data_IF_135937358158
#
_entry.id   IF_135937358158
#
_cell.length_a   1.000
_cell.length_b   1.000
_cell.length_c   1.000
_cell.angle_alpha   90.00
_cell.angle_beta   90.00
_cell.angle_gamma   90.00
#
_symmetry.space_group_name_H-M   'P 1'
#
loop_
_entity.id
_entity.type
_entity.pdbx_description
1 polymer ?
#
# COMPACT_ATOMS: atom_id res chain seq x y z
N UNK A 1 2.00 17.20 -20.13
CA UNK A 1 0.57 17.31 -19.05
C UNK A 1 -0.49 16.23 -19.42
N UNK A 2 -1.13 15.50 -20.17
CA UNK A 2 -2.48 14.68 -20.31
C UNK A 2 -2.21 13.25 -19.95
N UNK A 3 -0.40 12.91 -20.14
CA UNK A 3 -0.28 11.54 -19.24
C UNK A 3 -0.23 11.72 -17.71
N UNK A 4 0.49 12.75 -17.25
CA UNK A 4 0.80 13.39 -15.72
C UNK A 4 -1.23 13.43 -15.06
N UNK A 5 -1.63 14.24 -15.69
CA UNK A 5 -3.31 14.05 -15.25
C UNK A 5 -3.60 13.15 -15.32
N UNK A 6 -3.65 11.99 -16.53
CA UNK A 6 -4.73 10.40 -16.27
C UNK A 6 -4.42 9.79 -14.81
N UNK A 7 -2.50 9.95 -14.79
CA UNK A 7 -2.40 9.06 -13.75
C UNK A 7 -2.75 9.68 -12.38
N UNK A 8 -2.85 11.29 -12.54
CA UNK A 8 -3.41 11.81 -10.90
C UNK A 8 -4.41 11.38 -10.77
N UNK A 9 -5.60 11.22 -11.73
CA UNK A 9 -7.29 10.75 -11.95
C UNK A 9 -7.33 9.94 -11.60
N UNK A 10 -6.49 8.99 -11.74
CA UNK A 10 -5.86 7.04 -11.58
C UNK A 10 -6.19 6.71 -10.43
N UNK A 11 -5.25 7.68 -9.51
CA UNK A 11 -4.73 7.66 -8.35
C UNK A 11 -5.89 8.45 -7.34
N UNK A 12 -6.08 9.62 -7.45
CA UNK A 12 -7.29 10.02 -6.59
C UNK A 12 -8.63 8.91 -6.42
N UNK A 13 -8.88 8.34 -7.74
CA UNK A 13 -10.15 8.07 -7.76
C UNK A 13 -10.03 6.32 -7.14
N UNK A 14 -8.59 5.66 -7.09
CA UNK A 14 -8.50 4.71 -6.33
C UNK A 14 -8.21 5.03 -5.04
N UNK A 15 -7.95 5.88 -4.29
CA UNK A 15 -8.01 6.06 -2.72
C UNK A 15 -9.78 6.99 -2.41
N UNK A 16 -10.22 7.20 -3.24
CA UNK A 16 -11.55 7.76 -3.18
C UNK A 16 -12.61 6.62 -3.16
N UNK A 17 -12.07 5.45 -3.83
CA UNK A 17 -13.11 4.36 -3.73
C UNK A 17 -12.50 3.38 -2.59
N UNK A 18 -11.07 3.07 -2.17
CA UNK A 18 -10.81 2.68 -1.26
C UNK A 18 -11.50 3.06 0.19
N UNK A 19 -11.30 4.37 0.24
CA UNK A 19 -12.17 4.97 1.66
C UNK A 19 -13.75 4.80 1.16
N UNK A 20 -14.31 5.06 0.46
CA UNK A 20 -15.57 5.36 0.45
C UNK A 20 -15.97 3.81 0.57
N UNK A 21 -15.55 2.52 -0.04
CA UNK A 21 -16.09 1.52 -0.57
C UNK A 21 -15.78 0.55 0.57
N UNK A 22 -13.94 0.37 1.14
CA UNK A 22 -13.48 -0.52 2.23
C UNK A 22 -13.85 -0.03 2.92
N UNK A 23 -14.17 0.83 3.64
CA UNK A 23 -13.77 1.95 4.83
C UNK A 23 -15.21 2.48 5.34
N UNK A 24 -15.71 3.49 4.61
CA UNK A 24 -17.19 3.79 4.91
C UNK A 24 -17.93 2.91 4.78
N UNK A 25 -18.11 2.13 4.07
CA UNK A 25 -19.24 1.04 3.66
C UNK A 25 -19.30 -0.20 4.27
N UNK A 26 -17.63 -0.85 4.09
CA UNK A 26 -17.43 -1.93 5.03
C UNK A 26 -17.49 -2.24 6.10
N UNK A 27 -17.29 -0.53 6.68
CA UNK A 27 -16.70 -0.51 8.23
C UNK A 27 -17.53 0.33 8.85
N UNK A 28 -18.26 1.51 8.48
CA UNK A 28 -18.92 2.59 9.07
C UNK A 28 -20.43 2.72 8.91
N UNK A 29 -20.93 2.21 7.70
CA UNK A 29 -22.08 2.03 7.15
C UNK A 29 -22.37 0.96 6.08
N UNK A 30 -22.85 -0.72 6.57
CA UNK A 30 -22.27 -1.34 5.72
C UNK A 30 -24.19 -1.54 5.20
N UNK A 31 -25.01 -0.63 5.69
CA UNK A 31 -26.46 -0.50 5.19
C UNK A 31 -26.88 0.50 4.60
N UNK A 32 -25.48 1.38 3.70
CA UNK A 32 -25.84 2.66 3.08
C UNK A 32 -26.44 2.36 1.84
N UNK A 33 -27.36 3.35 1.77
CA UNK A 33 -27.76 3.37 0.52
C UNK A 33 -26.72 3.80 -0.90
N UNK A 34 -27.03 2.99 -1.99
CA UNK A 34 -26.34 3.35 -3.26
C UNK A 34 -25.97 4.92 -3.41
N UNK A 35 -27.13 5.49 -3.01
CA UNK A 35 -27.13 7.44 -3.54
C UNK A 35 -26.26 8.37 -2.78
N UNK A 36 -26.37 7.19 -1.34
CA UNK A 36 -25.36 8.10 0.13
C UNK A 36 -23.67 7.68 -0.41
N UNK A 37 -23.66 6.52 -0.53
CA UNK A 37 -22.14 6.10 -1.28
C UNK A 37 -21.25 6.61 -2.53
N UNK A 38 -22.47 7.11 -3.10
CA UNK A 38 -22.14 8.11 -4.15
C UNK A 38 -21.30 9.71 -3.45
N UNK A 39 -22.39 9.89 -2.95
CA UNK A 39 -22.33 11.12 -2.27
C UNK A 39 -20.57 11.46 -1.64
N UNK A 40 -20.37 9.99 -0.45
CA UNK A 40 -19.00 10.33 -0.10
C UNK A 40 -18.09 10.14 -0.66
N UNK A 41 -18.68 8.95 -1.77
CA UNK A 41 -17.19 8.85 -2.88
C UNK A 41 -16.43 10.76 -3.95
N UNK A 42 -17.89 11.17 -4.00
CA UNK A 42 -17.64 12.57 -4.05
C UNK A 42 -17.26 13.53 -3.70
N UNK A 43 -17.64 13.42 -2.49
CA UNK A 43 -16.87 14.51 -0.95
C UNK A 43 -15.40 13.92 -0.69
N UNK A 44 -15.36 13.04 -0.99
CA UNK A 44 -13.68 12.24 -1.03
C UNK A 44 -13.00 13.15 -2.03
N UNK A 45 -13.60 12.48 -3.08
CA UNK A 45 -12.68 12.71 -4.34
C UNK A 45 -11.84 13.99 -4.18
N UNK A 46 -13.04 15.19 -3.73
CA UNK A 46 -12.36 16.88 -3.30
C UNK A 46 -11.81 17.14 -2.80
N UNK A 47 -11.83 15.95 -1.65
CA UNK A 47 -10.89 16.34 -0.29
C UNK A 47 -9.80 15.63 -0.31
N UNK A 48 -9.72 14.82 -1.20
CA UNK A 48 -8.20 14.53 -1.19
C UNK A 48 -7.42 15.42 -2.88
N UNK A 49 -8.35 15.30 -3.70
CA UNK A 49 -8.12 16.33 -4.98
C UNK A 49 -7.27 18.09 -3.93
N UNK A 50 -7.85 18.48 -3.07
CA UNK A 50 -7.81 19.63 -2.68
C UNK A 50 -6.25 19.52 -1.79
N UNK A 51 -6.42 18.23 -0.80
CA UNK A 51 -5.54 17.85 -0.23
C UNK A 51 -4.08 17.31 -0.81
N UNK A 52 -3.85 17.20 -1.64
CA UNK A 52 -3.24 16.91 -2.98
C UNK A 52 -2.59 18.45 -3.67
N UNK A 53 -3.25 18.63 -3.81
CA UNK A 53 -2.85 20.36 -4.48
C UNK A 53 -2.17 21.10 -2.91
N UNK A 54 -2.79 20.77 -1.98
CA UNK A 54 -2.21 22.00 -1.17
C UNK A 54 -0.81 21.68 -1.33
N UNK A 55 -0.79 20.40 -0.60
CA UNK A 55 0.40 19.61 -0.43
C UNK A 55 1.63 19.74 -1.53
N UNK A 56 1.21 20.03 -2.90
CA UNK A 56 1.81 20.50 -3.95
C UNK A 56 2.11 21.47 -4.07
N UNK A 57 1.17 22.28 -3.77
CA UNK A 57 1.42 24.24 -3.32
C UNK A 57 2.68 24.64 -2.52
N UNK A 58 3.11 23.45 -1.15
CA UNK A 58 3.80 23.92 -0.65
C UNK A 58 5.13 23.26 -1.02
N UNK A 59 5.26 22.71 -2.25
CA UNK A 59 6.61 22.46 -2.71
C UNK A 59 7.87 21.89 -2.09
N UNK A 60 7.16 21.07 -0.75
CA UNK A 60 8.29 19.95 0.16
C UNK A 60 9.08 19.38 -0.44
N UNK A 61 9.46 19.12 -1.75
CA UNK A 61 10.25 18.65 -2.56
C UNK A 61 9.90 18.69 -4.37
N UNK A 62 10.87 18.51 -4.94
CA UNK A 62 10.89 18.82 -6.19
C UNK A 62 9.83 17.10 -6.62
N UNK A 63 9.59 17.59 -7.76
CA UNK A 63 8.50 16.61 -8.69
C UNK A 63 8.86 14.91 -8.17
N UNK A 64 10.29 14.85 -9.04
CA UNK A 64 11.40 14.04 -9.32
C UNK A 64 11.59 13.26 -7.38
N UNK A 65 11.53 13.89 -6.88
CA UNK A 65 12.14 13.25 -5.60
C UNK A 65 10.77 13.40 -4.40
N UNK A 66 9.13 13.71 -5.12
CA UNK A 66 7.81 13.42 -4.90
C UNK A 66 7.18 12.25 -4.88
N UNK A 67 8.44 11.82 -6.27
CA UNK A 67 7.70 10.49 -7.19
C UNK A 67 8.60 9.33 -6.71
N UNK A 68 9.54 9.78 -5.77
CA UNK A 68 10.61 8.80 -5.43
C UNK A 68 10.49 8.61 -3.74
N UNK A 69 9.84 9.37 -3.14
CA UNK A 69 8.91 9.10 -1.77
C UNK A 69 7.75 8.47 -2.09
N UNK A 70 6.91 8.24 -2.79
CA UNK A 70 5.74 7.48 -3.20
C UNK A 70 6.02 6.27 -3.31
N UNK A 71 7.48 5.90 -4.03
CA UNK A 71 7.56 4.58 -4.27
C UNK A 71 8.11 4.05 -3.04
N UNK A 72 9.56 4.86 -2.20
CA UNK A 72 9.61 4.62 -0.67
C UNK A 72 8.95 3.89 0.13
N UNK A 73 7.62 4.84 0.14
CA UNK A 73 6.42 4.75 1.11
C UNK A 73 6.07 3.10 0.85
N UNK A 74 5.56 3.34 -0.51
CA UNK A 74 5.10 2.06 -1.01
C UNK A 74 5.81 0.55 -0.64
N UNK A 75 7.21 0.36 -0.80
CA UNK A 75 8.11 0.10 -0.74
C UNK A 75 8.10 -0.42 1.14
N UNK A 76 8.30 0.69 1.53
CA UNK A 76 8.05 0.43 3.51
C UNK A 76 7.06 -0.42 3.73
N UNK A 77 5.59 0.25 3.37
CA UNK A 77 4.48 -0.40 3.84
C UNK A 77 4.22 -1.78 2.62
N UNK A 78 4.06 -2.19 1.76
CA UNK A 78 3.72 -3.12 0.62
C UNK A 78 4.44 -3.99 0.25
N UNK A 79 5.09 -3.82 0.07
CA UNK A 79 6.66 -4.06 -0.84
C UNK A 79 6.86 -6.20 0.19
N UNK A 80 7.27 -6.16 1.39
CA UNK A 80 7.22 -7.55 1.51
C UNK A 80 5.76 -8.12 2.14
N UNK A 81 4.74 -7.37 2.44
CA UNK A 81 3.02 -7.99 2.72
C UNK A 81 2.98 -8.47 1.43
N UNK A 82 3.51 -7.89 0.37
CA UNK A 82 2.75 -8.65 -0.97
C UNK A 82 3.88 -9.84 -1.44
N UNK A 83 5.01 -9.62 -1.28
CA UNK A 83 5.94 -10.68 -1.58
C UNK A 83 5.96 -12.35 -0.95
N UNK A 84 5.73 -11.94 0.67
CA UNK A 84 5.94 -13.05 1.68
C UNK A 84 4.17 -13.34 1.36
N UNK A 85 3.06 -12.43 1.18
CA UNK A 85 1.58 -13.36 1.38
C UNK A 85 1.45 -14.00 0.15
N UNK A 86 2.20 -14.02 -0.87
CA UNK A 86 2.19 -14.69 -2.14
C UNK A 86 3.19 -16.28 -2.30
N UNK A 87 4.33 -15.73 -1.74
CA UNK A 87 5.38 -17.06 -1.68
C UNK A 87 5.84 -17.80 -0.35
N UNK A 88 4.96 -17.30 0.68
CA UNK A 88 5.15 -17.80 2.40
C UNK A 88 3.67 -17.96 2.48
N UNK A 89 3.81 -19.50 2.73
CA UNK A 89 2.42 -20.43 3.05
C UNK A 89 1.95 -20.08 4.87
N UNK A 90 3.32 -19.33 5.33
CA UNK A 90 3.02 -19.41 6.79
C UNK A 90 2.07 -18.02 6.97
N UNK A 91 2.49 -16.75 5.91
CA UNK A 91 2.07 -15.25 6.33
C UNK A 91 0.89 -15.42 6.37
N UNK A 92 0.24 -14.49 7.27
CA UNK A 92 -1.15 -14.60 7.76
C UNK A 92 -1.67 -12.59 7.92
N UNK A 93 -2.58 -12.47 8.57
CA UNK A 93 -3.17 -11.21 8.26
C UNK A 93 -2.99 -10.46 8.94
N UNK A 94 -2.26 -10.96 10.39
CA UNK A 94 -1.89 -10.41 11.56
C UNK A 94 -0.14 -9.78 11.34
N UNK A 95 0.61 -10.60 10.81
CA UNK A 95 1.89 -10.19 10.15
C UNK A 95 1.72 -9.38 9.09
N UNK A 96 1.03 -9.52 8.04
CA UNK A 96 0.89 -8.46 6.78
C UNK A 96 0.57 -7.13 7.43
N UNK A 97 -0.06 -7.06 8.42
CA UNK A 97 -0.53 -5.73 9.23
C UNK A 97 0.17 -5.09 9.96
N UNK A 98 1.21 -6.11 10.85
CA UNK A 98 1.78 -5.50 11.32
C UNK A 98 3.39 -5.00 10.60
N UNK A 99 3.49 -6.09 9.73
CA UNK A 99 4.65 -5.61 8.40
C UNK A 99 4.18 -3.94 7.42
N UNK A 100 3.07 -4.07 7.20
CA UNK A 100 2.74 -2.49 6.36
C UNK A 100 2.68 -1.66 7.80
N UNK A 101 2.10 -1.62 8.71
CA UNK A 101 2.28 -0.56 9.84
C UNK A 101 3.85 -0.46 10.40
N UNK A 102 4.48 -1.67 10.83
CA UNK A 102 6.03 -0.90 11.42
C UNK A 102 7.11 -0.48 10.07
N UNK A 103 6.76 -1.32 9.10
CA UNK A 103 7.28 -0.56 8.05
C UNK A 103 7.09 0.73 7.67
N UNK A 104 5.79 1.11 7.83
CA UNK A 104 5.87 2.39 7.50
C UNK A 104 6.31 3.17 8.33
N UNK A 105 6.14 3.29 9.52
CA UNK A 105 6.24 4.12 10.99
C UNK A 105 7.57 3.82 10.50
N UNK A 106 8.79 3.09 10.61
CA UNK A 106 10.08 3.54 10.48
C UNK A 106 10.48 3.92 9.25
N UNK A 107 10.11 3.60 8.24
CA UNK A 107 10.60 4.68 6.89
C UNK A 107 10.32 5.81 6.78
N UNK A 108 9.13 6.22 7.68
CA UNK A 108 8.42 7.44 7.61
C UNK A 108 8.99 8.56 9.45
N UNK A 109 9.58 7.86 10.17
CA UNK A 109 10.95 8.28 11.42
C UNK A 109 12.08 8.36 10.83
N UNK A 110 12.44 7.71 10.05
CA UNK A 110 14.19 7.89 9.23
C UNK A 110 14.14 8.74 7.96
N UNK A 111 13.25 9.11 7.50
CA UNK A 111 12.45 10.19 6.53
C UNK A 111 12.70 11.65 7.57
N UNK A 112 11.85 11.70 8.35
CA UNK A 112 11.92 12.73 9.38
C UNK A 112 13.42 12.88 9.62
N UNK A 113 14.15 11.73 10.47
CA UNK A 113 15.41 12.06 11.30
C UNK A 113 16.38 12.37 10.23
N UNK A 114 16.34 11.96 8.69
CA UNK A 114 17.58 12.58 8.31
C UNK A 114 17.44 13.77 7.70
N UNK A 115 15.85 14.78 7.51
CA UNK A 115 15.42 15.76 7.07
C UNK A 115 15.98 16.57 8.43
N UNK A 116 16.06 16.01 9.65
CA UNK A 116 16.08 17.15 10.59
C UNK A 116 17.56 17.23 11.11
N UNK A 117 18.43 16.67 10.14
CA UNK A 117 19.83 17.04 10.23
C UNK A 117 20.37 15.73 11.04
N UNK A 118 19.86 14.32 11.18
CA UNK A 118 20.45 13.27 11.24
C UNK A 118 21.29 12.41 10.76
N UNK A 119 22.53 11.92 10.73
CA UNK A 119 23.08 11.39 10.01
C UNK A 119 22.59 10.12 9.55
N UNK A 120 22.98 10.07 8.34
CA UNK A 120 22.29 8.89 7.58
C UNK A 120 23.00 7.52 7.83
N UNK A 121 22.21 6.48 8.00
CA UNK A 121 22.72 5.04 8.59
C UNK A 121 22.81 4.38 7.71
N UNK A 122 23.57 3.82 7.22
CA UNK A 122 24.51 3.09 6.20
C UNK A 122 24.14 3.87 4.94
N UNK A 123 24.33 5.56 4.65
CA UNK A 123 25.07 5.88 3.67
C UNK A 123 23.05 6.18 2.89
N UNK A 124 22.11 5.70 3.57
CA UNK A 124 21.21 5.92 3.22
C UNK A 124 20.24 7.51 3.31
N UNK A 125 20.28 8.21 2.24
CA UNK A 125 19.46 9.10 2.36
C UNK A 125 18.33 9.27 2.13
N UNK A 126 17.69 10.23 2.48
CA UNK A 126 15.90 11.05 2.10
C UNK A 126 15.29 10.37 0.89
N UNK A 127 16.07 9.84 0.06
CA UNK A 127 15.85 9.16 -1.27
C UNK A 127 15.70 7.96 -1.47
N UNK A 128 16.50 6.79 -0.08
CA UNK A 128 16.13 5.60 -0.02
C UNK A 128 15.73 4.92 0.73
N UNK A 129 15.13 5.88 1.78
CA UNK A 129 14.40 5.92 3.23
C UNK A 129 13.80 4.70 2.89
N UNK A 130 13.12 4.12 1.88
CA UNK A 130 12.27 3.19 1.44
C UNK A 130 12.72 1.61 2.31
N UNK A 131 14.36 1.95 2.31
CA UNK A 131 15.33 0.22 2.37
C UNK A 131 14.67 0.61 4.23
N UNK A 132 15.01 0.49 4.82
CA UNK A 132 14.81 1.09 6.29
C UNK A 132 13.46 -0.27 6.91
N UNK A 133 12.46 1.32 5.97
CA UNK A 133 11.14 0.43 6.38
C UNK A 133 10.94 -0.62 5.41
N UNK A 134 11.26 -1.59 4.52
CA UNK A 134 11.08 -2.18 4.07
C UNK A 134 11.63 -3.58 4.88
N UNK A 135 13.27 -3.24 5.63
CA UNK A 135 13.93 -4.22 6.10
C UNK A 135 13.09 -4.23 7.61
N UNK A 136 12.78 -3.53 7.97
CA UNK A 136 11.26 -3.31 9.35
C UNK A 136 10.48 -4.19 9.07
N UNK A 137 9.63 -4.05 7.79
CA UNK A 137 8.04 -4.67 7.18
C UNK A 137 8.69 -6.27 7.15
N UNK A 138 9.52 -6.20 6.95
CA UNK A 138 10.27 -7.97 6.72
C UNK A 138 10.09 -8.60 8.20
N UNK A 139 10.74 -7.95 8.43
CA UNK A 139 11.42 -8.74 10.11
C UNK A 139 9.72 -8.83 11.29
N UNK A 140 8.83 -7.60 11.22
CA UNK A 140 7.97 -7.61 12.12
C UNK A 140 6.97 -8.91 11.36
N UNK A 141 6.16 -8.81 9.96
CA UNK A 141 6.36 -9.62 9.31
C UNK A 141 6.13 -10.85 9.34
N UNK A 142 7.77 -11.47 9.52
CA UNK A 142 7.96 -12.99 9.84
C UNK A 142 8.16 -13.15 11.34
N UNK A 143 8.43 -12.12 12.03
CA UNK A 143 7.92 -12.37 14.11
C UNK A 143 6.88 -12.64 14.42
N UNK A 144 5.99 -11.52 13.77
CA UNK A 144 4.26 -11.65 14.42
C UNK A 144 3.68 -12.78 13.52
N UNK A 145 4.00 -12.74 12.29
CA UNK A 145 3.66 -14.31 11.67
C UNK A 145 3.67 -15.84 12.08
N UNK A 146 5.06 -15.79 12.65
CA UNK A 146 5.57 -16.91 13.65
C UNK A 146 4.93 -17.06 15.10
N UNK A 147 4.57 -15.58 15.39
CA UNK A 147 4.14 -15.27 16.72
C UNK A 147 2.93 -16.01 16.70
N UNK A 148 2.15 -15.49 15.90
CA UNK A 148 0.55 -15.68 15.67
C UNK A 148 -0.01 -17.64 15.20
N UNK A 149 -1.39 -17.41 15.58
CA UNK A 149 -1.85 -18.89 14.41
C UNK A 149 -1.51 -18.68 13.01
N UNK A 150 -1.23 -19.91 12.36
CA UNK A 150 -0.63 -20.57 10.98
C UNK A 150 -2.42 -19.85 10.31
N UNK A 151 -1.90 -20.16 8.87
CA UNK A 151 -3.47 -19.65 8.13
C UNK A 151 -3.83 -21.17 7.87
N UNK A 152 -5.17 -21.14 7.86
CA UNK A 152 -6.01 -22.09 7.83
C UNK A 152 -5.53 -23.20 6.01
N UNK A 153 -6.31 -23.90 6.01
CA UNK A 153 -6.01 -24.88 5.18
C UNK A 153 -6.33 -24.25 3.30
N UNK A 154 -7.54 -24.08 3.71
CA UNK A 154 -7.69 -22.89 2.31
C UNK A 154 -7.20 -21.92 1.72
N UNK A 155 -6.91 -20.86 3.16
CA UNK A 155 -5.68 -20.16 2.93
C UNK A 155 -4.70 -20.61 2.25
N UNK A 156 -4.02 -21.71 2.70
CA UNK A 156 -2.53 -22.38 2.15
C UNK A 156 -2.59 -23.04 1.27
N UNK A 157 -3.67 -23.33 0.52
CA UNK A 157 -4.30 -23.89 -1.17
C UNK A 157 -4.42 -22.70 -1.95
N UNK A 158 -4.81 -21.62 -1.70
CA UNK A 158 -4.93 -20.40 -2.56
C UNK A 158 -4.01 -19.83 -2.45
N UNK A 159 -2.92 -19.81 -1.95
CA UNK A 159 -1.63 -19.05 -2.34
C UNK A 159 -1.07 -20.41 -2.95
N UNK A 160 -0.98 -21.62 -3.16
CA UNK A 160 -0.40 -22.51 -4.23
C UNK A 160 -1.05 -22.43 -5.43
N UNK A 161 -2.49 -22.20 -5.25
CA UNK A 161 -3.04 -21.98 -6.81
C UNK A 161 -3.30 -20.43 -7.56
N UNK A 162 -2.70 -19.51 -6.82
CA UNK A 162 -2.09 -18.42 -7.38
C UNK A 162 -1.23 -18.14 -7.82
N UNK A 163 0.10 -19.34 -7.82
CA UNK A 163 1.15 -19.76 -7.97
C UNK A 163 0.74 -20.06 -9.44
N UNK A 164 0.32 -21.20 -9.59
CA UNK A 164 -0.08 -22.13 -10.82
C UNK A 164 -1.22 -21.69 -11.58
N UNK A 165 -0.92 -21.32 -12.93
CA UNK A 165 -1.66 -21.19 -14.21
C UNK A 165 -2.29 -22.23 -14.19
N UNK A 166 -3.98 -22.23 -13.55
CA UNK A 166 -4.77 -22.93 -13.60
C UNK A 166 -6.03 -22.75 -14.61
N UNK A 167 -5.95 -22.02 -15.08
CA UNK A 167 -6.41 -20.65 -16.15
C UNK A 167 -6.67 -21.74 -17.58
N UNK A 168 -7.78 -22.26 -17.72
CA UNK A 168 -8.12 -22.89 -19.26
C UNK A 168 -7.85 -22.10 -20.03
N UNK A 169 -6.76 -21.53 -21.15
CA UNK A 169 -6.87 -20.65 -21.73
C UNK A 169 -7.66 -20.44 -22.94
N UNK A 170 -8.20 -19.11 -23.13
CA UNK A 170 -9.57 -18.92 -23.98
C UNK A 170 -8.65 -18.90 -25.30
N UNK A 171 -7.82 -19.42 -25.62
CA UNK A 171 -7.11 -20.37 -27.18
C UNK A 171 -7.36 -21.61 -27.54
N UNK A 172 -7.54 -22.38 -26.23
CA UNK A 172 -8.01 -23.74 -26.24
C UNK A 172 -9.30 -24.08 -26.99
N UNK A 173 -10.89 -22.79 -27.10
CA UNK A 173 -11.68 -23.15 -28.01
C UNK A 173 -11.89 -22.84 -29.69
N UNK A 174 -11.05 -22.91 -30.45
CA UNK A 174 -10.88 -22.44 -31.70
C UNK A 174 -10.52 -23.93 -32.60
N UNK A 175 -11.48 -25.17 -32.25
CA UNK A 175 -11.63 -26.40 -33.23
C UNK A 175 -12.81 -26.81 -32.85
#
# INVERSE_FOLDING_TARGET
>A
MAAAMSTADGLVLAIANALSHDLYYKIIDPKAETAKRLVVARVLLVVIGFAGATIAAMEIQGILGSVIWAFDFAMSGLFFPLVLGVWWKRANAQGAVAGMLIGLAVGTWYLIHVRTGGTPIWGVTQLTFGIHGALASLISMIVVSLATKAPDAATQKMVDEVRIPSGRTVLGKQH
#
